data_IF_351188779776
#
_entry.id   IF_351188779776
#
_cell.length_a   1.000
_cell.length_b   1.000
_cell.length_c   1.000
_cell.angle_alpha   90.00
_cell.angle_beta   90.00
_cell.angle_gamma   90.00
#
_symmetry.space_group_name_H-M   'P 1'
#
loop_
_entity.id
_entity.type
_entity.pdbx_description
1 polymer ?
#
# COMPACT_ATOMS: atom_id res chain seq x y z
N UNK A 1 12.93 1.13 -21.21
CA UNK A 1 14.17 0.14 -21.24
C UNK A 1 14.14 -0.25 -22.78
N UNK A 2 14.88 -0.13 -23.13
CA UNK A 2 14.85 -0.94 -24.66
C UNK A 2 16.06 -2.85 -24.60
N UNK A 3 16.27 -2.67 -23.41
CA UNK A 3 16.79 -3.88 -23.28
C UNK A 3 16.15 -4.61 -21.84
N UNK A 4 15.69 -6.13 -22.11
CA UNK A 4 15.67 -7.21 -20.83
C UNK A 4 16.46 -7.13 -19.44
N UNK A 5 18.37 -6.45 -19.67
CA UNK A 5 19.33 -6.70 -19.28
C UNK A 5 18.40 -6.10 -17.24
N UNK A 6 18.86 -7.03 -16.16
CA UNK A 6 19.21 -6.87 -15.10
C UNK A 6 20.06 -6.20 -14.74
N UNK A 7 19.91 -4.56 -14.23
CA UNK A 7 20.76 -4.13 -13.63
C UNK A 7 21.46 -4.17 -12.47
N UNK A 8 20.92 -4.30 -11.51
CA UNK A 8 20.91 -4.87 -9.97
C UNK A 8 20.39 -5.36 -9.61
N UNK A 9 20.40 -6.11 -8.43
CA UNK A 9 20.14 -7.20 -7.53
C UNK A 9 20.63 -7.34 -6.34
N UNK A 10 19.20 -7.65 -5.20
CA UNK A 10 19.72 -7.74 -3.90
C UNK A 10 19.28 -8.44 -3.45
N UNK A 11 19.34 -9.65 -2.20
CA UNK A 11 18.77 -10.45 -1.71
C UNK A 11 18.72 -9.69 -0.46
N UNK A 12 17.45 -10.19 0.35
CA UNK A 12 16.77 -9.77 1.33
C UNK A 12 16.48 -10.58 2.34
N UNK A 13 16.03 -10.37 3.35
CA UNK A 13 16.33 -11.36 4.44
C UNK A 13 14.89 -11.21 4.84
N UNK A 14 14.29 -9.84 4.43
CA UNK A 14 12.94 -9.29 5.03
C UNK A 14 12.02 -10.31 4.44
N UNK A 15 10.84 -10.47 5.36
CA UNK A 15 9.70 -10.98 4.77
C UNK A 15 8.35 -10.77 3.67
N UNK A 16 8.68 -9.23 4.19
CA UNK A 16 7.52 -8.44 3.33
C UNK A 16 8.38 -7.22 2.53
N UNK A 17 8.08 -7.38 0.98
CA UNK A 17 8.91 -6.13 0.24
C UNK A 17 8.62 -4.55 0.55
N UNK A 18 7.57 -4.03 1.42
CA UNK A 18 7.32 -2.79 1.78
C UNK A 18 8.84 -2.16 2.95
N UNK A 19 9.62 -3.34 3.12
CA UNK A 19 11.17 -2.76 3.91
C UNK A 19 12.25 -2.82 2.81
N UNK A 20 11.96 -3.26 2.10
CA UNK A 20 13.00 -3.55 1.00
C UNK A 20 13.84 -2.42 -0.31
N UNK A 21 12.57 -1.95 -0.60
CA UNK A 21 12.85 -0.91 -1.81
C UNK A 21 13.77 0.36 -1.14
N UNK A 22 13.92 0.96 -0.10
CA UNK A 22 14.42 2.29 0.43
C UNK A 22 15.90 1.70 0.27
N UNK A 23 15.96 0.39 0.98
CA UNK A 23 17.84 0.05 0.87
C UNK A 23 18.41 -0.37 -0.54
N UNK A 24 17.45 -1.42 -1.19
CA UNK A 24 17.66 -1.62 -2.94
C UNK A 24 18.15 0.00 -3.85
N UNK A 25 16.99 0.91 -3.37
CA UNK A 25 17.30 1.98 -4.47
C UNK A 25 18.73 2.33 -3.96
N UNK A 26 19.11 3.11 -2.72
CA UNK A 26 20.28 3.30 -2.66
C UNK A 26 21.10 2.43 -2.50
N UNK A 27 20.85 1.50 -2.43
CA UNK A 27 22.95 0.12 -3.07
C UNK A 27 22.45 0.65 -3.92
N UNK A 28 22.09 0.58 -5.06
CA UNK A 28 21.65 0.54 -6.77
C UNK A 28 22.14 1.66 -7.04
N UNK A 29 21.50 2.90 -6.75
CA UNK A 29 21.89 4.19 -7.08
C UNK A 29 23.82 4.22 -6.25
N UNK A 30 24.14 4.08 -5.50
CA UNK A 30 25.29 4.50 -5.23
C UNK A 30 26.32 3.01 -6.12
N UNK A 31 26.10 2.47 -6.46
CA UNK A 31 26.84 1.55 -7.59
C UNK A 31 26.72 1.82 -8.92
N UNK A 32 25.63 2.46 -9.35
CA UNK A 32 25.38 2.49 -10.83
C UNK A 32 26.12 4.03 -10.86
N UNK A 33 26.05 4.78 -10.02
CA UNK A 33 26.26 6.63 -10.28
C UNK A 33 25.20 7.29 -10.71
N UNK A 34 24.14 6.59 -11.02
CA UNK A 34 22.73 7.90 -11.23
C UNK A 34 21.84 7.29 -10.90
N UNK A 35 20.55 7.96 -10.89
CA UNK A 35 19.18 7.76 -10.58
C UNK A 35 18.71 7.32 -11.91
N UNK A 36 17.76 6.14 -11.51
CA UNK A 36 16.69 6.50 -12.52
C UNK A 36 15.08 7.24 -11.93
N UNK A 37 14.70 8.19 -12.95
CA UNK A 37 13.62 9.22 -12.86
C UNK A 37 12.31 8.49 -11.99
N UNK A 38 11.85 7.76 -12.65
CA UNK A 38 10.90 6.15 -12.54
C UNK A 38 11.20 5.18 -12.18
N UNK A 39 10.24 4.96 -10.59
CA UNK A 39 10.33 3.66 -10.38
C UNK A 39 9.09 2.98 -10.36
N UNK A 40 8.87 2.29 -11.00
CA UNK A 40 7.76 1.17 -11.63
C UNK A 40 8.32 -0.11 -10.51
N UNK A 41 7.17 -0.25 -9.28
CA UNK A 41 7.14 -1.17 -8.89
C UNK A 41 5.85 -1.89 -8.32
N UNK A 42 6.34 -3.51 -7.86
CA UNK A 42 4.54 -4.00 -7.46
C UNK A 42 3.95 -3.37 -6.19
N UNK A 43 2.45 -4.34 -6.44
CA UNK A 43 1.97 -3.70 -4.97
C UNK A 43 2.07 -4.16 -3.31
N UNK A 44 3.34 -5.18 -3.68
CA UNK A 44 3.95 -5.32 -1.92
C UNK A 44 5.22 -4.30 -1.80
N UNK A 45 5.40 -3.70 -2.85
CA UNK A 45 6.45 -2.44 -2.23
C UNK A 45 5.43 -1.12 -2.15
N UNK A 46 3.70 -1.29 -2.05
CA UNK A 46 3.29 0.07 -1.59
C UNK A 46 3.28 0.37 -0.29
N UNK A 47 4.18 1.94 0.49
CA UNK A 47 3.83 2.44 1.42
C UNK A 47 4.21 3.53 1.35
N UNK A 48 3.75 4.23 2.80
CA UNK A 48 3.95 5.82 2.87
C UNK A 48 4.87 6.06 2.69
N UNK A 49 6.10 5.83 3.52
CA UNK A 49 7.24 5.90 3.66
C UNK A 49 7.98 5.46 2.32
N UNK A 50 7.83 4.67 1.27
CA UNK A 50 8.33 4.25 -0.13
C UNK A 50 7.90 5.57 -0.80
N UNK A 51 6.31 5.95 -1.10
CA UNK A 51 6.09 6.93 -1.63
C UNK A 51 7.26 8.61 -1.20
N UNK A 52 7.15 8.63 -0.37
CA UNK A 52 8.10 10.13 0.48
C UNK A 52 9.41 9.65 0.19
N UNK A 53 10.00 8.58 0.54
CA UNK A 53 11.06 8.58 -0.37
C UNK A 53 11.58 8.78 -1.73
N UNK A 54 10.70 7.78 -2.43
CA UNK A 54 10.67 8.57 -3.90
C UNK A 54 10.71 9.70 -4.17
N UNK A 55 9.50 10.38 -3.80
CA UNK A 55 9.53 11.87 -4.17
C UNK A 55 10.12 12.77 -3.31
N UNK A 56 10.77 12.43 -2.00
CA UNK A 56 12.11 13.39 -2.01
C UNK A 56 13.36 13.25 -2.35
N UNK A 57 13.49 11.57 -3.25
CA UNK A 57 14.74 11.61 -4.37
C UNK A 57 14.86 12.56 -5.03
N UNK A 58 13.42 13.10 -5.59
CA UNK A 58 13.07 13.76 -6.63
C UNK A 58 12.83 12.33 -8.16
N UNK A 59 12.12 11.35 -7.34
CA UNK A 59 11.82 10.10 -8.44
C UNK A 59 10.62 10.23 -8.44
N UNK A 60 10.13 9.78 -9.74
CA UNK A 60 8.52 9.00 -9.37
C UNK A 60 8.01 8.02 -9.19
N UNK A 61 7.03 8.00 -8.41
CA UNK A 61 6.64 6.08 -8.67
C UNK A 61 5.51 6.26 -9.42
N UNK A 62 5.46 4.90 -9.88
CA UNK A 62 4.75 3.81 -10.45
C UNK A 62 4.34 2.07 -9.90
N UNK A 63 3.86 2.94 -8.20
CA UNK A 63 3.44 1.39 -7.62
C UNK A 63 1.83 1.34 -8.04
N UNK A 64 1.53 -0.07 -8.33
CA UNK A 64 0.39 -0.55 -8.12
C UNK A 64 0.03 -0.47 -6.47
N UNK A 65 -1.12 -0.29 -6.12
CA UNK A 65 -2.20 -0.35 -4.69
C UNK A 65 -2.38 -1.48 -4.50
N UNK A 66 -2.31 -1.53 -3.35
CA UNK A 66 -2.26 -3.19 -3.09
C UNK A 66 -4.03 -4.05 -3.18
N UNK A 67 -4.95 -2.61 -2.87
CA UNK A 67 -6.41 -2.85 -3.03
C UNK A 67 -6.62 -2.54 -4.69
N UNK A 68 -5.48 -2.42 -5.67
CA UNK A 68 -6.26 -2.06 -6.84
C UNK A 68 -7.26 -3.19 -7.57
N UNK A 69 -6.74 -4.54 -7.99
CA UNK A 69 -7.85 -5.60 -8.23
C UNK A 69 -8.74 -5.55 -7.34
N UNK A 70 -8.76 -5.96 -6.62
CA UNK A 70 -10.00 -5.88 -5.28
C UNK A 70 -10.72 -5.02 -5.22
N UNK A 71 -10.39 -3.95 -5.10
CA UNK A 71 -11.56 -2.50 -5.35
C UNK A 71 -12.34 -2.32 -6.54
N UNK A 72 -12.19 -3.39 -7.48
CA UNK A 72 -12.96 -3.35 -9.13
C UNK A 72 -13.86 -4.45 -8.56
N UNK A 73 -13.99 -5.40 -7.82
CA UNK A 73 -15.13 -5.89 -7.29
C UNK A 73 -16.03 -5.56 -6.50
N UNK A 74 -17.14 -6.40 -7.37
CA UNK A 74 -18.71 -6.52 -6.73
C UNK A 74 -18.78 -6.25 -5.20
N UNK A 75 -17.80 -7.53 -4.15
CA UNK A 75 -17.99 -7.57 -3.05
C UNK A 75 -17.10 -6.79 -2.34
N UNK A 76 -16.27 -6.00 -2.78
CA UNK A 76 -15.08 -4.51 -2.40
C UNK A 76 -16.24 -3.18 -2.29
N UNK A 77 -17.09 -3.15 -3.67
CA UNK A 77 -17.33 -1.79 -3.66
C UNK A 77 -19.29 -1.86 -2.43
N UNK A 78 -19.16 -3.27 -2.29
CA UNK A 78 -20.68 -3.40 -1.23
C UNK A 78 -20.11 -3.13 -0.08
N UNK A 79 -18.71 -3.63 0.88
CA UNK A 79 -17.93 -3.54 1.61
C UNK A 79 -18.35 -2.27 2.73
N UNK A 80 -19.59 -2.29 3.26
CA UNK A 80 -20.04 -1.19 4.36
C UNK A 80 -18.54 -1.01 5.33
N UNK A 81 -17.83 -1.81 5.31
CA UNK A 81 -17.12 -1.87 6.47
C UNK A 81 -15.88 -0.54 6.47
N UNK A 82 -15.85 -0.48 5.16
CA UNK A 82 -14.62 0.41 3.92
C UNK A 82 -14.71 1.94 4.22
N UNK A 83 -13.54 2.16 4.54
CA UNK A 83 -13.70 3.65 4.40
C UNK A 83 -13.85 4.61 3.01
N UNK A 84 -13.32 3.39 2.14
CA UNK A 84 -13.72 3.86 0.63
C UNK A 84 -14.89 3.89 -0.29
N UNK A 85 -15.88 3.05 0.83
CA UNK A 85 -17.62 3.27 0.87
C UNK A 85 -18.07 4.23 1.37
N UNK A 86 -17.32 5.07 2.04
CA UNK A 86 -18.36 5.89 3.32
C UNK A 86 -18.16 7.43 2.44
N UNK A 87 -19.44 8.05 2.67
CA UNK A 87 -18.91 9.87 2.21
C UNK A 87 -17.76 10.15 2.86
N UNK A 88 -17.30 10.86 2.23
CA UNK A 88 -16.10 11.75 3.37
C UNK A 88 -16.40 13.50 2.94
N UNK A 89 -16.93 14.09 4.10
CA UNK A 89 -16.95 15.48 4.28
C UNK A 89 -15.39 16.12 4.75
N UNK A 90 -14.89 16.98 3.87
CA UNK A 90 -13.26 17.46 3.56
C UNK A 90 -14.45 18.66 4.53
N UNK A 91 -15.21 19.71 4.48
CA UNK A 91 -15.15 20.36 5.39
C UNK A 91 -15.23 20.36 6.69
N UNK A 92 -15.91 19.08 7.26
CA UNK A 92 -15.96 18.64 8.52
C UNK A 92 -15.06 17.62 9.14
N UNK A 93 -14.03 17.40 8.02
CA UNK A 93 -12.85 16.47 8.62
C UNK A 93 -13.73 15.03 8.86
N UNK A 94 -14.67 14.51 8.54
CA UNK A 94 -15.17 13.66 9.28
C UNK A 94 -16.13 12.60 7.76
N UNK A 95 -16.55 11.35 7.96
CA UNK A 95 -17.12 10.52 7.50
C UNK A 95 -18.51 9.90 7.95
N UNK A 96 -19.38 9.93 6.35
CA UNK A 96 -20.63 9.21 6.83
C UNK A 96 -20.66 7.84 6.84
N UNK A 97 -21.42 6.52 7.83
CA UNK A 97 -21.00 5.47 7.89
C UNK A 97 -22.98 5.19 6.86
N UNK A 98 -23.20 3.78 6.61
CA UNK A 98 -23.85 3.52 6.18
C UNK A 98 -25.32 3.25 6.86
N UNK A 99 -25.23 4.38 7.95
CA UNK A 99 -26.13 4.40 9.13
C UNK A 99 -26.50 5.90 9.11
N UNK A 100 -26.09 6.59 7.96
CA UNK A 100 -25.88 7.91 8.29
C UNK A 100 -25.42 8.67 9.80
N UNK A 101 -24.69 8.20 10.28
CA UNK A 101 -24.10 8.29 11.73
C UNK A 101 -22.61 8.91 11.25
N UNK A 102 -22.14 10.57 11.88
CA UNK A 102 -21.14 10.52 11.37
C UNK A 102 -19.50 10.45 12.39
N UNK A 103 -18.80 9.62 12.32
CA UNK A 103 -17.81 9.37 12.40
C UNK A 103 -16.58 10.64 12.54
N UNK A 104 -16.34 10.74 13.21
CA UNK A 104 -15.84 12.71 13.52
C UNK A 104 -14.20 12.30 13.92
N UNK A 105 -13.02 13.47 14.31
CA UNK A 105 -11.84 13.19 14.27
C UNK A 105 -11.97 12.88 15.66
N UNK A 106 -11.25 12.22 17.12
CA UNK A 106 -11.07 12.11 17.98
C UNK A 106 -9.75 12.12 18.26
N UNK A 107 -8.65 11.42 17.98
CA UNK A 107 -7.45 11.63 18.16
C UNK A 107 -6.44 11.64 16.79
N UNK A 108 -5.49 11.64 16.88
CA UNK A 108 -3.92 11.72 15.97
C UNK A 108 -3.00 10.98 16.82
N UNK A 109 -2.15 10.00 15.95
CA UNK A 109 -1.32 9.22 16.72
C UNK A 109 0.11 9.50 15.64
N UNK A 110 1.11 9.59 16.39
CA UNK A 110 2.38 9.10 15.09
C UNK A 110 3.00 8.15 15.91
N UNK A 111 3.30 7.49 14.89
CA UNK A 111 3.85 6.31 14.77
C UNK A 111 5.05 6.42 13.88
N UNK A 112 6.48 5.56 14.44
CA UNK A 112 7.75 5.27 14.23
C UNK A 112 7.97 3.79 13.52
N UNK A 113 8.11 3.80 12.34
CA UNK A 113 8.01 2.41 11.52
C UNK A 113 9.69 2.29 11.62
N UNK A 114 10.09 0.58 11.97
CA UNK A 114 11.50 0.14 12.23
C UNK A 114 12.65 0.51 11.23
N UNK A 115 12.26 1.12 10.06
CA UNK A 115 13.28 2.33 9.70
C UNK A 115 13.51 3.99 9.67
N UNK A 116 12.56 4.13 10.77
CA UNK A 116 12.47 5.24 11.60
C UNK A 116 11.81 6.34 10.96
N UNK A 117 11.02 6.32 9.99
CA UNK A 117 10.16 6.73 9.20
C UNK A 117 8.79 6.90 10.31
N UNK A 118 8.20 8.24 9.93
CA UNK A 118 7.23 9.05 10.80
C UNK A 118 5.93 8.90 10.31
N UNK A 119 4.88 8.20 10.77
CA UNK A 119 3.47 8.35 9.99
C UNK A 119 2.92 8.80 11.08
N UNK A 120 1.59 9.62 10.43
CA UNK A 120 0.09 10.18 11.69
C UNK A 120 -0.09 9.61 10.98
N UNK A 121 -1.02 9.35 11.88
CA UNK A 121 -2.82 8.62 12.02
C UNK A 121 -3.54 9.29 12.77
N UNK A 122 -4.88 9.53 11.80
CA UNK A 122 -6.09 9.98 12.18
C UNK A 122 -7.05 8.97 12.73
N UNK A 123 -7.91 9.26 13.72
CA UNK A 123 -8.75 8.15 14.33
C UNK A 123 -9.94 9.06 13.99
N UNK A 124 -10.82 8.31 13.18
CA UNK A 124 -12.33 8.73 13.11
C UNK A 124 -13.08 7.92 13.95
N UNK A 125 -14.41 8.32 14.56
CA UNK A 125 -14.82 7.56 15.71
C UNK A 125 -16.61 7.63 15.29
N UNK A 126 -17.29 6.73 15.25
CA UNK A 126 -18.69 6.93 15.85
C UNK A 126 -18.99 6.85 17.07
N UNK A 127 -19.85 8.27 17.26
CA UNK A 127 -20.11 8.28 18.79
C UNK A 127 -21.04 7.16 19.49
N UNK A 128 -21.80 6.62 18.80
CA UNK A 128 -22.97 5.35 19.33
C UNK A 128 -23.08 5.06 18.03
N UNK A 129 -22.80 3.24 18.10
CA UNK A 129 -23.89 2.29 17.23
C UNK A 129 -24.51 1.21 17.82
N UNK A 130 -24.96 1.96 19.32
CA UNK A 130 -26.08 0.97 19.37
C UNK A 130 -27.39 1.01 18.85
N UNK A 131 -27.56 -0.19 19.23
CA UNK A 131 -29.12 -0.52 17.92
C UNK A 131 -28.71 -0.44 16.56
N UNK A 132 -27.36 -0.07 15.69
CA UNK A 132 -27.32 -0.37 14.13
C UNK A 132 -27.86 -1.41 13.42
N UNK A 133 -28.42 -1.56 13.04
CA UNK A 133 -29.00 -2.39 12.07
C UNK A 133 -27.87 -2.96 10.85
N UNK A 134 -27.00 -2.82 10.89
CA UNK A 134 -25.43 -2.76 10.23
C UNK A 134 -24.54 -2.95 11.09
N UNK A 135 -24.15 -3.01 12.36
CA UNK A 135 -23.38 -3.21 12.81
C UNK A 135 -22.21 -4.34 12.84
N UNK A 136 -22.88 -5.26 12.68
CA UNK A 136 -22.34 -6.54 12.38
C UNK A 136 -21.31 -6.85 10.93
N UNK A 137 -21.94 -6.13 10.27
CA UNK A 137 -21.38 -6.42 8.80
C UNK A 137 -20.16 -4.93 8.79
N UNK A 138 -20.85 -3.69 9.43
CA UNK A 138 -19.60 -2.99 9.36
C UNK A 138 -18.60 -2.88 10.55
N UNK A 139 -18.76 -3.39 11.75
CA UNK A 139 -17.33 -3.60 12.70
C UNK A 139 -17.14 -5.15 12.49
N UNK A 140 -15.96 -5.19 11.74
CA UNK A 140 -15.44 -6.45 11.47
C UNK A 140 -14.34 -6.51 12.62
N UNK A 141 -13.88 -7.77 13.29
CA UNK A 141 -13.01 -8.33 13.74
C UNK A 141 -13.41 -9.23 15.17
N UNK A 142 -12.79 -10.42 14.93
CA UNK A 142 -13.31 -11.39 16.23
C UNK A 142 -11.81 -11.48 17.17
N UNK A 143 -10.77 -10.60 16.97
CA UNK A 143 -9.89 -10.50 18.02
C UNK A 143 -9.55 -9.14 19.10
N UNK A 144 -10.58 -8.53 19.15
CA UNK A 144 -11.23 -7.53 19.85
C UNK A 144 -11.79 -8.28 21.51
N UNK A 145 -11.56 -7.86 22.53
CA UNK A 145 -11.77 -8.03 23.50
C UNK A 145 -13.53 -7.23 24.23
N UNK A 146 -13.28 -6.48 23.78
CA UNK A 146 -14.86 -5.63 23.70
C UNK A 146 -15.55 -6.44 23.26
N UNK A 147 -16.71 -6.33 23.96
CA UNK A 147 -18.30 -7.21 23.00
C UNK A 147 -18.65 -6.56 22.39
N UNK A 148 -18.95 -7.22 21.33
CA UNK A 148 -19.77 -6.01 20.03
C UNK A 148 -20.66 -5.37 20.31
N UNK A 149 -21.65 -5.31 21.18
CA UNK A 149 -22.90 -4.72 21.68
C UNK A 149 -22.13 -3.06 22.15
N UNK A 150 -20.77 -3.10 22.80
CA UNK A 150 -20.05 -1.93 23.25
C UNK A 150 -19.17 -1.65 22.44
N UNK A 151 -19.41 -1.78 21.11
CA UNK A 151 -17.81 -1.32 20.08
C UNK A 151 -18.74 0.15 19.15
N UNK A 152 -17.83 0.66 18.97
CA UNK A 152 -18.17 1.31 18.02
C UNK A 152 -17.38 1.86 16.75
N UNK A 153 -17.96 1.94 15.65
CA UNK A 153 -16.90 1.70 14.32
C UNK A 153 -15.64 3.21 14.81
N UNK A 154 -14.74 2.76 14.31
CA UNK A 154 -13.33 3.13 14.55
C UNK A 154 -12.84 3.27 12.92
N UNK A 155 -12.22 4.62 12.30
CA UNK A 155 -11.32 4.19 11.36
C UNK A 155 -10.05 4.55 10.99
N UNK A 156 -9.08 4.27 11.12
CA UNK A 156 -7.81 4.61 10.99
C UNK A 156 -7.48 4.87 9.94
N UNK A 157 -6.84 6.11 9.98
CA UNK A 157 -6.14 6.77 8.14
C UNK A 157 -5.12 7.53 8.59
N UNK A 158 -4.23 7.11 7.70
CA UNK A 158 -2.55 8.20 7.12
C UNK A 158 -3.69 8.94 6.18
N UNK A 159 -3.49 10.23 5.89
CA UNK A 159 -4.18 10.90 5.14
C UNK A 159 -3.21 11.44 3.75
N UNK A 160 -1.58 10.96 4.40
CA UNK A 160 -0.42 11.56 3.69
C UNK A 160 -0.74 10.08 3.14
N UNK A 161 -0.62 8.77 3.08
CA UNK A 161 -0.95 7.68 2.38
C UNK A 161 -1.78 7.55 1.58
N UNK A 162 -3.15 7.96 2.05
CA UNK A 162 -4.63 8.29 1.15
C UNK A 162 -4.19 9.38 -0.35
N UNK A 163 -3.27 10.37 0.15
CA UNK A 163 -3.15 11.40 -0.69
C UNK A 163 -2.25 10.83 -1.76
N UNK A 164 -0.75 9.96 -1.06
CA UNK A 164 0.15 9.18 -2.27
C UNK A 164 -0.72 8.33 -3.23
N UNK A 165 -1.10 7.54 -2.40
CA UNK A 165 -2.12 6.85 -3.11
C UNK A 165 -2.42 7.01 -4.13
N UNK A 166 -3.54 8.20 -3.76
CA UNK A 166 -4.67 8.79 -5.30
C UNK A 166 -3.73 9.67 -6.02
N UNK A 167 -2.98 10.10 -6.08
CA UNK A 167 -2.00 10.39 -7.11
C UNK A 167 -1.03 9.42 -7.79
N UNK A 168 -1.07 8.74 -7.50
CA UNK A 168 0.02 7.68 -7.88
C UNK A 168 -1.26 6.56 -8.16
N UNK A 169 -2.54 6.26 -8.24
CA UNK A 169 -3.39 5.84 -9.00
C UNK A 169 -3.34 6.56 -9.94
N UNK A 170 -3.55 7.61 -9.98
CA UNK A 170 -3.93 8.87 -11.45
C UNK A 170 -2.73 8.05 -12.35
N UNK A 171 -1.27 8.71 -12.03
CA UNK A 171 -0.13 8.06 -12.69
C UNK A 171 -0.18 6.30 -13.62
N UNK A 172 -0.83 5.50 -12.39
CA UNK A 172 -0.61 4.29 -13.51
C UNK A 172 -1.30 3.96 -13.78
N UNK A 173 -2.66 4.77 -14.15
CA UNK A 173 -3.77 4.90 -15.29
C UNK A 173 -3.48 5.43 -15.89
N UNK A 174 -3.11 6.42 -16.40
CA UNK A 174 -2.89 6.97 -17.59
C UNK A 174 -2.21 6.81 -18.33
N UNK A 175 -2.27 6.51 -19.70
CA UNK A 175 -1.83 6.30 -20.89
C UNK A 175 -0.45 5.25 -20.51
N UNK A 176 0.31 6.59 -20.24
CA UNK A 176 1.97 6.16 -19.97
C UNK A 176 2.31 5.20 -18.88
N UNK A 177 1.44 5.90 -18.16
CA UNK A 177 1.92 4.70 -16.84
C UNK A 177 1.09 2.96 -16.84
N UNK A 178 0.16 3.27 -17.52
CA UNK A 178 -0.49 1.80 -18.27
C UNK A 178 0.88 0.95 -19.41
N UNK A 179 1.36 1.77 -20.15
CA UNK A 179 2.56 1.31 -20.49
C UNK A 179 3.90 1.02 -19.99
N UNK A 180 4.00 1.87 -18.70
CA UNK A 180 5.27 1.40 -18.06
C UNK A 180 4.82 0.14 -17.07
N UNK A 181 3.76 0.18 -16.77
CA UNK A 181 3.09 -1.46 -16.11
C UNK A 181 3.06 -2.66 -16.91
N UNK A 182 2.69 -2.53 -17.88
CA UNK A 182 2.70 -3.67 -19.04
C UNK A 182 4.51 -3.72 -19.39
N UNK A 183 5.11 -2.93 -19.54
CA UNK A 183 6.56 -3.14 -19.91
C UNK A 183 6.93 -3.79 -18.57
N UNK A 184 7.20 -3.49 -17.60
CA UNK A 184 7.58 -4.25 -16.37
C UNK A 184 6.82 -5.57 -15.81
N UNK A 185 6.19 -5.96 -16.25
CA UNK A 185 5.18 -7.14 -16.64
C UNK A 185 5.80 -8.09 -17.32
N UNK A 186 6.17 -7.68 -18.75
CA UNK A 186 6.80 -8.23 -19.39
C UNK A 186 8.14 -8.71 -19.07
N UNK A 187 8.99 -7.30 -18.78
CA UNK A 187 10.34 -7.86 -18.37
C UNK A 187 10.79 -8.81 -17.46
N UNK A 188 10.17 -8.16 -16.36
CA UNK A 188 10.33 -9.04 -15.07
C UNK A 188 9.56 -10.51 -14.58
N UNK A 189 8.28 -10.72 -15.49
CA UNK A 189 7.95 -12.01 -15.34
C UNK A 189 8.83 -12.49 -17.00
N UNK A 190 8.77 -12.44 -17.54
CA UNK A 190 9.65 -13.19 -18.89
C UNK A 190 11.00 -13.46 -18.08
N UNK A 191 11.81 -12.61 -17.47
CA UNK A 191 13.42 -13.27 -16.93
C UNK A 191 12.73 -14.15 -15.81
N UNK A 192 12.01 -13.82 -14.81
CA UNK A 192 11.84 -14.64 -14.14
C UNK A 192 11.05 -15.96 -14.07
N UNK A 193 10.25 -16.04 -15.13
CA UNK A 193 10.29 -17.17 -16.10
C UNK A 193 11.31 -18.60 -16.25
N UNK A 194 12.21 -17.74 -17.29
CA UNK A 194 13.75 -18.44 -17.89
C UNK A 194 13.90 -19.34 -16.04
N UNK A 195 14.04 -18.32 -15.14
CA UNK A 195 14.29 -18.81 -13.84
C UNK A 195 13.72 -20.03 -13.20
N UNK A 196 12.46 -19.59 -12.88
CA UNK A 196 11.73 -20.50 -12.54
C UNK A 196 11.28 -21.86 -13.15
N UNK A 197 11.32 -21.65 -14.19
CA UNK A 197 10.65 -22.72 -15.52
C UNK A 197 11.85 -23.45 -15.81
N UNK A 198 12.73 -22.75 -16.81
CA UNK A 198 13.37 -23.66 -17.31
C UNK A 198 14.65 -23.77 -16.43
N UNK A 199 15.40 -23.06 -15.37
CA UNK A 199 16.07 -23.35 -14.78
C UNK A 199 15.83 -24.40 -13.49
N UNK A 200 14.38 -24.28 -13.18
CA UNK A 200 13.68 -24.55 -12.13
C UNK A 200 14.26 -24.69 -10.72
N UNK A 201 14.31 -23.31 -10.73
CA UNK A 201 14.84 -22.76 -9.59
C UNK A 201 13.12 -22.78 -8.69
N UNK A 202 12.98 -23.64 -7.93
CA UNK A 202 11.87 -23.40 -7.08
C UNK A 202 12.14 -22.46 -5.66
N UNK A 203 12.76 -22.47 -5.09
CA UNK A 203 13.43 -21.89 -3.66
C UNK A 203 14.73 -22.00 -3.60
N UNK A 204 15.55 -21.08 -2.33
CA UNK A 204 16.53 -20.95 -2.07
C UNK A 204 16.74 -22.18 -1.15
N UNK A 205 17.67 -22.81 -1.13
CA UNK A 205 18.10 -23.59 -0.28
C UNK A 205 18.18 -23.75 1.17
N UNK A 206 19.49 -22.36 0.74
CA UNK A 206 19.85 -22.15 2.60
C UNK A 206 19.01 -20.63 2.91
N UNK A 207 19.88 -20.63 4.16
CA UNK A 207 18.81 -19.58 5.21
C UNK A 207 19.80 -18.49 5.38
N UNK A 208 19.63 -17.29 5.05
CA UNK A 208 20.58 -15.83 5.56
C UNK A 208 21.47 -15.74 4.12
N UNK A 209 22.25 -14.50 4.61
CA UNK A 209 22.68 -13.53 3.51
C UNK A 209 24.32 -14.67 3.37
N UNK A 210 24.65 -15.09 4.25
CA UNK A 210 26.12 -15.75 4.92
C UNK A 210 26.30 -17.33 4.08
N UNK A 211 25.51 -17.83 3.47
CA UNK A 211 25.50 -19.20 2.77
C UNK A 211 25.07 -19.01 1.36
#
# INVERSE_FOLDING_TARGET
>A
MDSEYITWIDISLRPTDTCTLIPFLKDMESHLGFKYSEIVADAGYESEENYLFIEGNGQTAYIKPQNYEISKTRKYKKDISRRENMEYHADRDSYICRNGRELTVTNERRSKTASGSVSVKTYYRSPDCTGCPYKTECIKGNNCKTPMEKRNKVLMVSKTMSQKRAEDLERITSEYGTMLRMNRSIQAEGSFADVKEDMNFRRYLYRGKAN
#
